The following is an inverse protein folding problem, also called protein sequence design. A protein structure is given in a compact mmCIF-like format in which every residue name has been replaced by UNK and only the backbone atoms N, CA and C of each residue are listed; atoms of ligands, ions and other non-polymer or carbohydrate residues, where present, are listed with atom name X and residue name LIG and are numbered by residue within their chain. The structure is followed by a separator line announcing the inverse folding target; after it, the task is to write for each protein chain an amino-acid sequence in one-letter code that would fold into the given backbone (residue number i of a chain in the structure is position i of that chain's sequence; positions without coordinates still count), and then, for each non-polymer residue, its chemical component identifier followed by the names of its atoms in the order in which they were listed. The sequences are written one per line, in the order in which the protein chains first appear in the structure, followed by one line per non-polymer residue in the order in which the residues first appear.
data_IF_036782914059
#
_entry.id   IF_036782914059
#
_cell.length_a   1.000
_cell.length_b   1.000
_cell.length_c   1.000
_cell.angle_alpha   90.00
_cell.angle_beta   90.00
_cell.angle_gamma   90.00
#
_symmetry.space_group_name_H-M   'P 1'
#
loop_
_entity.id
_entity.type
_entity.pdbx_description
1 polymer ?
#
# COMPACT_ATOMS: atom_id res chain seq x y z
N UNK A 1 -18.89 15.16 -20.66
CA UNK A 1 -17.85 13.95 -20.48
C UNK A 1 -17.62 12.51 -21.48
N UNK A 2 -16.73 11.93 -21.89
CA UNK A 2 -16.95 10.83 -22.43
C UNK A 2 -17.27 9.46 -21.23
N UNK A 3 -18.10 8.84 -21.77
CA UNK A 3 -18.53 7.66 -20.93
C UNK A 3 -17.78 6.46 -21.52
N UNK A 4 -16.89 6.54 -22.19
CA UNK A 4 -15.65 5.91 -22.58
C UNK A 4 -14.57 6.07 -22.62
N UNK A 5 -13.26 5.64 -21.99
CA UNK A 5 -12.20 6.53 -21.82
C UNK A 5 -10.94 5.67 -21.84
N UNK A 6 -10.43 5.60 -22.90
CA UNK A 6 -9.31 3.83 -23.24
C UNK A 6 -8.01 4.08 -22.40
N UNK A 7 -8.06 3.16 -22.17
CA UNK A 7 -6.30 3.52 -21.96
C UNK A 7 -5.66 2.71 -22.89
N UNK A 8 -4.71 3.32 -23.08
CA UNK A 8 -3.40 3.10 -24.30
C UNK A 8 -2.21 3.15 -23.80
N UNK A 9 -2.05 2.81 -22.95
CA UNK A 9 -0.77 2.33 -22.19
C UNK A 9 -0.36 2.07 -20.69
N UNK A 10 0.51 1.28 -20.79
CA UNK A 10 0.46 0.46 -18.70
C UNK A 10 1.85 -0.18 -18.90
N UNK A 11 2.52 1.18 -18.10
CA UNK A 11 4.22 0.66 -18.22
C UNK A 11 4.22 0.59 -16.75
N UNK A 12 5.12 -0.44 -16.37
CA UNK A 12 6.06 -0.31 -15.05
C UNK A 12 7.11 -0.89 -14.25
N UNK A 13 7.99 -0.39 -13.36
CA UNK A 13 9.12 -0.30 -13.23
C UNK A 13 9.22 -0.87 -11.87
N UNK A 14 10.67 -1.40 -11.86
CA UNK A 14 10.93 -1.78 -9.88
C UNK A 14 10.93 -0.50 -9.47
N UNK A 15 10.86 0.11 -8.40
CA UNK A 15 11.33 1.28 -7.71
C UNK A 15 11.90 0.51 -6.02
N UNK A 16 12.58 1.63 -5.07
CA UNK A 16 12.69 1.02 -4.25
C UNK A 16 11.24 1.55 -3.35
N UNK A 17 11.14 1.03 -2.28
CA UNK A 17 10.62 1.47 -1.07
C UNK A 17 11.29 2.37 0.09
N UNK A 18 10.35 2.79 0.90
CA UNK A 18 11.18 3.47 2.30
C UNK A 18 12.24 2.39 2.78
N UNK A 19 12.59 1.37 3.31
CA UNK A 19 13.50 0.35 3.64
C UNK A 19 14.30 -0.09 2.82
N UNK A 20 14.17 0.65 1.37
CA UNK A 20 15.30 0.49 0.50
C UNK A 20 15.02 -1.30 -0.24
N UNK A 21 13.74 -1.68 -0.40
CA UNK A 21 13.38 -3.14 -0.50
C UNK A 21 12.89 -2.67 -2.22
N UNK A 22 13.04 -3.28 -3.38
CA UNK A 22 12.36 -3.47 -4.12
C UNK A 22 10.40 -3.05 -4.37
N UNK A 23 10.10 -2.58 -4.78
CA UNK A 23 8.99 -2.98 -4.90
C UNK A 23 8.54 -2.27 -6.84
N UNK A 24 7.38 -2.51 -6.79
CA UNK A 24 6.22 -2.59 -8.29
C UNK A 24 5.81 -1.04 -8.72
N UNK A 25 6.25 -0.16 -9.27
CA UNK A 25 5.42 1.21 -9.61
C UNK A 25 4.70 1.06 -11.03
N UNK A 26 3.57 1.34 -10.84
CA UNK A 26 2.81 1.37 -12.95
C UNK A 26 2.22 2.26 -12.73
N UNK A 27 2.70 3.03 -14.19
CA UNK A 27 1.54 3.78 -14.88
C UNK A 27 0.97 3.90 -15.85
N UNK A 28 -0.76 4.27 -15.65
CA UNK A 28 -1.70 3.93 -16.69
C UNK A 28 -1.81 5.23 -17.34
N UNK A 29 -2.20 5.40 -18.81
CA UNK A 29 -2.31 6.57 -19.87
C UNK A 29 -3.34 6.42 -20.31
N UNK A 30 -4.32 7.14 -20.34
CA UNK A 30 -4.99 7.43 -20.66
C UNK A 30 -5.10 8.25 -22.16
N UNK A 31 -5.95 8.24 -23.20
CA UNK A 31 -6.06 8.76 -24.67
C UNK A 31 -6.00 9.60 -24.73
N UNK A 32 -6.31 10.49 -23.46
CA UNK A 32 -6.24 12.32 -23.73
C UNK A 32 -4.88 12.28 -22.79
N UNK A 33 -3.93 11.97 -22.26
CA UNK A 33 -2.71 12.04 -21.78
C UNK A 33 -2.47 11.65 -20.21
N UNK A 34 -3.83 11.59 -19.49
CA UNK A 34 -4.19 11.65 -18.35
C UNK A 34 -2.81 10.26 -17.32
N UNK A 35 -2.13 10.18 -16.72
CA UNK A 35 -1.67 9.59 -16.06
C UNK A 35 -2.02 9.35 -15.01
N UNK A 36 -2.49 8.00 -14.50
CA UNK A 36 -1.98 7.41 -12.88
C UNK A 36 -1.03 6.89 -12.82
N UNK A 37 -0.51 6.80 -11.40
CA UNK A 37 0.49 5.75 -10.96
C UNK A 37 0.31 5.45 -9.67
N UNK A 38 0.66 4.42 -9.51
CA UNK A 38 0.66 3.29 -8.29
C UNK A 38 1.58 2.80 -8.16
N UNK A 39 2.22 3.18 -6.57
CA UNK A 39 3.33 1.90 -5.96
C UNK A 39 2.95 1.42 -4.82
N UNK A 40 3.19 -0.46 -5.04
CA UNK A 40 2.50 -0.80 -4.32
C UNK A 40 3.54 -0.98 -2.70
N UNK A 41 2.61 -1.09 -1.65
CA UNK A 41 3.56 -1.50 -0.42
C UNK A 41 3.85 -2.66 -0.29
N UNK A 42 4.31 -3.15 0.57
CA UNK A 42 4.75 -3.85 0.29
C UNK A 42 5.08 -4.63 2.37
N UNK A 43 4.29 -5.50 2.97
CA UNK A 43 4.43 -6.04 4.45
C UNK A 43 5.66 -6.45 4.66
N UNK A 44 5.48 -6.39 6.09
CA UNK A 44 6.98 -6.68 6.77
C UNK A 44 6.97 -8.02 6.97
N UNK A 45 5.52 -8.67 7.26
CA UNK A 45 5.20 -10.04 7.54
C UNK A 45 3.93 -10.43 6.32
N UNK A 46 4.17 -11.97 6.24
CA UNK A 46 2.61 -12.53 4.96
C UNK A 46 2.21 -13.45 6.17
N UNK A 47 1.18 -13.53 5.83
CA UNK A 47 0.03 -14.65 6.71
C UNK A 47 -0.04 -15.72 5.51
N UNK A 48 -0.35 -16.96 6.12
CA UNK A 48 -0.69 -18.16 5.25
C UNK A 48 -2.30 -17.88 4.39
N UNK A 49 -2.82 -16.77 4.39
CA UNK A 49 -3.70 -17.13 3.39
C UNK A 49 -3.47 -15.57 2.96
N UNK A 50 -2.57 -14.85 2.75
CA UNK A 50 -2.03 -13.84 1.85
C UNK A 50 -1.89 -14.45 0.68
N UNK A 51 -2.53 -13.35 -0.71
CA UNK A 51 -1.88 -13.69 -1.63
C UNK A 51 -0.43 -13.21 -2.14
N UNK A 52 -0.19 -13.93 -2.68
CA UNK A 52 1.59 -14.38 -3.54
C UNK A 52 2.03 -12.53 -3.96
N UNK A 53 2.95 -12.37 -2.76
CA UNK A 53 4.04 -11.19 -3.40
C UNK A 53 4.99 -11.74 -4.39
N UNK A 54 4.51 -11.85 -5.58
CA UNK A 54 5.62 -12.11 -6.47
C UNK A 54 7.50 -11.59 -6.32
N UNK A 55 8.04 -12.19 -6.14
CA UNK A 55 9.76 -11.74 -5.84
C UNK A 55 10.50 -12.40 -6.86
N UNK A 56 11.65 -12.16 -7.47
CA UNK A 56 12.79 -12.58 -8.61
C UNK A 56 13.34 -13.70 -7.97
N UNK A 57 13.38 -13.77 -6.19
CA UNK A 57 14.37 -15.30 -5.95
C UNK A 57 16.02 -15.01 -6.03
N UNK A 58 16.33 -14.33 -6.67
CA UNK A 58 17.70 -14.23 -7.29
C UNK A 58 18.59 -13.64 -6.05
N UNK A 59 19.31 -14.34 -5.08
CA UNK A 59 20.01 -14.07 -4.07
C UNK A 59 21.01 -13.12 -4.54
N UNK A 60 21.51 -13.07 -5.81
CA UNK A 60 22.94 -12.13 -6.09
C UNK A 60 22.35 -10.39 -6.15
N UNK A 61 21.11 -10.56 -6.28
CA UNK A 61 20.30 -8.90 -6.54
C UNK A 61 19.43 -8.83 -5.32
N UNK A 62 19.23 -7.71 -4.45
CA UNK A 62 18.16 -7.17 -3.53
C UNK A 62 18.12 -8.81 -2.75
N UNK A 63 19.30 -9.02 -2.35
CA UNK A 63 19.32 -10.58 -1.61
C UNK A 63 17.56 -11.53 -1.46
N UNK A 64 17.31 -11.69 -3.35
CA UNK A 64 16.05 -12.30 -3.86
C UNK A 64 15.23 -11.50 -3.57
N UNK A 65 14.54 -10.21 -3.51
CA UNK A 65 13.45 -9.65 -3.21
C UNK A 65 13.51 -8.90 -4.43
N UNK A 66 14.13 -8.98 -5.52
CA UNK A 66 13.96 -8.58 -6.61
C UNK A 66 12.32 -8.38 -7.16
N UNK A 67 11.91 -7.66 -8.03
CA UNK A 67 10.22 -7.66 -8.69
C UNK A 67 10.32 -7.42 -10.10
N UNK A 68 11.17 -8.00 -11.09
CA UNK A 68 11.49 -7.99 -12.36
C UNK A 68 10.46 -8.68 -12.61
N UNK A 69 10.43 -9.85 -12.01
CA UNK A 69 9.11 -10.83 -12.47
C UNK A 69 7.79 -10.49 -12.69
N UNK A 70 7.28 -9.73 -11.78
CA UNK A 70 6.13 -9.11 -11.31
C UNK A 70 5.83 -7.40 -12.48
N UNK A 71 7.07 -7.07 -12.63
CA UNK A 71 7.04 -6.18 -13.60
C UNK A 71 6.90 -6.26 -15.62
N UNK A 72 7.97 -7.64 -15.70
CA UNK A 72 7.53 -8.59 -16.70
C UNK A 72 6.06 -8.63 -17.09
N UNK A 73 5.43 -8.63 -16.11
CA UNK A 73 3.84 -9.64 -15.73
C UNK A 73 3.23 -8.46 -16.09
N UNK A 74 3.31 -7.25 -15.33
CA UNK A 74 2.31 -5.95 -16.25
C UNK A 74 2.32 -5.57 -17.40
N UNK A 75 4.16 -5.56 -17.85
CA UNK A 75 3.90 -4.99 -19.16
C UNK A 75 4.00 -5.99 -20.54
N UNK A 76 4.48 -7.24 -20.37
CA UNK A 76 3.81 -8.66 -21.35
C UNK A 76 2.63 -9.18 -21.04
N UNK A 77 1.74 -9.19 -20.18
CA UNK A 77 0.89 -9.95 -20.44
C UNK A 77 -0.59 -9.14 -19.96
N UNK A 78 -0.59 -8.75 -18.19
CA UNK A 78 -1.30 -7.44 -18.47
C UNK A 78 -1.74 -6.29 -18.95
N UNK A 79 -0.50 -5.48 -19.15
CA UNK A 79 -0.80 -4.53 -20.43
C UNK A 79 -1.39 -4.58 -21.54
N UNK A 80 -1.12 -5.96 -22.12
CA UNK A 80 -1.78 -6.25 -23.70
C UNK A 80 -3.16 -6.86 -23.05
N UNK A 81 -3.71 -6.98 -22.17
CA UNK A 81 -5.31 -7.52 -21.82
C UNK A 81 -6.22 -6.31 -21.74
N UNK A 82 -5.50 -5.40 -20.79
CA UNK A 82 -6.53 -4.00 -20.57
C UNK A 82 -6.08 -3.18 -21.26
N UNK A 83 -5.35 -2.40 -22.19
CA UNK A 83 -4.90 -1.61 -23.47
C UNK A 83 -6.23 -1.94 -24.71
N UNK A 84 -7.01 -0.39 -24.85
CA UNK A 84 -7.92 -0.28 -25.16
C UNK A 84 -9.60 -0.41 -24.50
N UNK A 85 -9.13 -0.60 -23.24
CA UNK A 85 -10.37 -0.99 -22.29
C UNK A 85 -10.79 0.40 -21.70
N UNK A 86 -11.96 0.31 -21.37
CA UNK A 86 -12.54 1.90 -20.58
C UNK A 86 -11.48 1.26 -19.35
N UNK A 87 -11.38 2.66 -18.56
CA UNK A 87 -10.46 3.10 -17.54
C UNK A 87 -12.00 2.86 -16.62
N UNK A 88 -13.21 3.44 -16.43
CA UNK A 88 -14.03 3.90 -15.79
C UNK A 88 -14.44 2.01 -14.97
N UNK A 89 -14.66 1.02 -15.82
CA UNK A 89 -15.10 -0.40 -15.63
C UNK A 89 -14.15 -1.13 -14.72
N UNK A 90 -13.80 -0.40 -13.43
CA UNK A 90 -12.87 -0.71 -12.27
C UNK A 90 -12.91 -2.11 -12.41
N UNK A 91 -14.47 -2.86 -12.44
CA UNK A 91 -14.84 -4.40 -11.86
C UNK A 91 -14.67 -5.20 -13.07
N UNK A 92 -14.99 -4.44 -14.18
CA UNK A 92 -14.48 -5.54 -15.53
C UNK A 92 -12.93 -5.66 -15.79
N UNK A 93 -11.68 -4.47 -15.59
CA UNK A 93 -10.57 -4.40 -15.32
C UNK A 93 -10.05 -5.37 -14.43
N UNK A 94 -10.66 -5.79 -12.87
CA UNK A 94 -10.06 -6.26 -11.94
C UNK A 94 -10.24 -7.70 -12.31
N UNK A 95 -11.48 -7.81 -12.49
CA UNK A 95 -12.21 -9.18 -13.14
C UNK A 95 -11.02 -9.77 -14.45
N UNK A 96 -10.91 -9.28 -15.35
CA UNK A 96 -10.20 -9.48 -16.40
C UNK A 96 -8.77 -9.74 -16.24
N UNK A 97 -7.82 -8.86 -15.48
CA UNK A 97 -6.74 -9.37 -14.49
C UNK A 97 -6.76 -10.74 -13.79
N UNK A 98 -7.92 -10.83 -12.82
CA UNK A 98 -7.81 -12.00 -11.79
C UNK A 98 -8.21 -12.95 -12.98
N UNK A 99 -8.84 -13.40 -13.79
CA UNK A 99 -8.99 -14.05 -15.57
C UNK A 99 -7.82 -14.78 -15.55
N UNK A 100 -6.77 -13.41 -16.22
CA UNK A 100 -5.56 -13.94 -16.66
C UNK A 100 -4.89 -14.36 -16.04
N UNK A 101 -4.81 -14.09 -14.39
CA UNK A 101 -3.92 -14.65 -13.64
C UNK A 101 -4.43 -16.53 -13.42
N UNK A 102 -5.84 -16.70 -13.24
CA UNK A 102 -6.62 -18.20 -12.59
C UNK A 102 -6.31 -18.86 -11.73
N UNK A 103 -5.35 -18.01 -10.62
CA UNK A 103 -5.29 -18.91 -9.39
C UNK A 103 -5.64 -18.30 -8.51
N UNK A 104 -6.20 -19.10 -7.00
CA UNK A 104 -6.98 -18.67 -5.71
C UNK A 104 -5.93 -17.54 -5.50
N UNK A 105 -4.51 -17.84 -5.11
CA UNK A 105 -3.54 -17.04 -4.16
C UNK A 105 -2.70 -15.72 -4.88
N UNK A 106 -3.31 -15.69 -6.20
CA UNK A 106 -2.27 -14.49 -7.52
C UNK A 106 -0.87 -14.86 -7.66
N UNK A 107 -0.92 -16.28 -7.63
CA UNK A 107 0.86 -16.70 -7.78
C UNK A 107 1.40 -16.46 -9.32
N UNK A 108 0.59 -16.91 -10.18
CA UNK A 108 0.97 -16.60 -11.78
C UNK A 108 1.79 -15.44 -11.87
N UNK A 109 0.58 -14.23 -11.79
CA UNK A 109 0.84 -12.81 -12.19
C UNK A 109 1.78 -12.16 -11.05
N UNK A 110 1.47 -12.58 -9.86
CA UNK A 110 1.91 -11.81 -8.72
C UNK A 110 1.05 -10.92 -8.03
N UNK A 111 0.40 -10.75 -6.65
CA UNK A 111 -0.78 -10.02 -6.01
C UNK A 111 -0.01 -8.37 -6.44
N UNK A 112 0.97 -8.21 -6.51
CA UNK A 112 2.06 -6.59 -6.79
C UNK A 112 1.75 -6.57 -8.11
N UNK A 113 1.60 -6.89 -8.73
CA UNK A 113 1.77 -6.76 -10.26
C UNK A 113 0.34 -5.99 -10.75
N UNK A 114 -0.56 -7.59 -9.96
CA UNK A 114 -2.40 -7.18 -10.22
C UNK A 114 -2.76 -5.75 -9.44
N UNK A 115 -2.04 -5.58 -8.02
CA UNK A 115 -2.49 -4.23 -7.03
C UNK A 115 -2.23 -3.07 -7.73
N UNK A 116 -0.96 -2.93 -8.22
CA UNK A 116 -0.04 -2.21 -9.35
C UNK A 116 -1.18 -1.69 -9.97
N UNK A 117 -1.66 -2.25 -11.08
CA UNK A 117 -2.42 -2.16 -12.62
C UNK A 117 -3.75 -1.25 -11.90
N UNK A 118 -4.23 -2.38 -10.79
CA UNK A 118 -5.81 -2.19 -10.47
C UNK A 118 -5.63 -0.79 -9.90
N UNK A 119 -4.92 -0.20 -8.91
CA UNK A 119 -4.62 1.09 -8.20
C UNK A 119 -4.31 2.63 -9.55
N UNK A 120 -3.59 1.93 -10.28
CA UNK A 120 -2.88 2.84 -11.31
C UNK A 120 -4.42 3.17 -12.11
N UNK A 121 -5.08 2.48 -12.64
CA UNK A 121 -6.39 2.24 -13.32
C UNK A 121 -7.16 3.45 -12.35
N UNK A 122 -7.40 3.24 -10.95
CA UNK A 122 -8.61 3.89 -10.43
C UNK A 122 -8.11 5.28 -10.17
N UNK A 123 -6.70 5.67 -10.32
CA UNK A 123 -6.17 6.77 -10.02
C UNK A 123 -5.90 8.15 -11.38
N UNK A 124 -5.90 7.13 -12.20
CA UNK A 124 -5.92 7.35 -13.76
C UNK A 124 -7.69 7.64 -14.09
N UNK A 125 -8.39 6.96 -13.61
CA UNK A 125 -9.87 7.15 -13.54
C UNK A 125 -10.53 8.46 -13.01
N UNK A 126 -9.92 8.89 -11.49
CA UNK A 126 -9.81 9.67 -10.72
C UNK A 126 -9.62 11.69 -11.17
N UNK A 127 -8.34 11.14 -11.71
CA UNK A 127 -7.84 12.20 -12.25
C UNK A 127 -8.64 12.63 -13.78
N UNK A 128 -8.70 11.81 -14.50
CA UNK A 128 -9.57 12.21 -15.63
C UNK A 128 -10.88 13.30 -15.30
N UNK A 129 -11.21 12.50 -13.96
CA UNK A 129 -12.33 12.97 -13.63
C UNK A 129 -12.65 14.70 -13.04
N UNK A 130 -11.43 14.56 -12.14
CA UNK A 130 -10.95 15.58 -11.56
C UNK A 130 -11.20 15.83 -10.23
N UNK A 131 -11.81 14.63 -9.94
CA UNK A 131 -11.74 14.25 -8.39
C UNK A 131 -10.89 13.25 -7.68
N UNK A 132 -10.96 13.79 -6.24
CA UNK A 132 -9.90 12.88 -5.47
C UNK A 132 -10.15 11.66 -5.52
N UNK A 133 -9.15 10.79 -4.95
CA UNK A 133 -9.30 9.53 -5.44
C UNK A 133 -10.40 8.64 -4.28
N UNK A 134 -10.37 9.49 -2.88
CA UNK A 134 -11.41 8.36 -1.96
C UNK A 134 -12.85 8.99 -2.29
N UNK A 135 -13.26 10.23 -3.01
CA UNK A 135 -14.63 10.04 -3.96
C UNK A 135 -14.73 9.83 -5.01
N UNK A 136 -13.80 8.97 -6.15
CA UNK A 136 -14.09 8.00 -6.75
C UNK A 136 -14.60 6.96 -6.12
N UNK A 137 -13.70 5.86 -5.49
CA UNK A 137 -13.66 4.76 -4.57
C UNK A 137 -15.47 4.80 -3.96
N UNK A 138 -15.24 5.51 -3.24
CA UNK A 138 -16.38 6.40 -1.74
C UNK A 138 -17.99 7.09 -2.20
N UNK A 139 -17.81 7.41 -3.38
CA UNK A 139 -19.02 8.34 -3.74
C UNK A 139 -19.07 9.13 -3.16
N UNK A 140 -20.46 9.67 -3.76
CA UNK A 140 -20.91 10.97 -3.16
C UNK A 140 -21.14 11.11 -1.46
N UNK A 141 -21.13 9.96 -0.33
CA UNK A 141 -21.20 9.75 0.99
C UNK A 141 -19.51 9.41 1.36
N UNK A 142 -18.57 9.77 0.61
CA UNK A 142 -17.18 9.81 0.74
C UNK A 142 -16.73 11.27 1.61
N UNK A 143 -17.31 11.45 2.92
CA UNK A 143 -17.07 13.04 3.72
C UNK A 143 -16.72 12.81 4.85
N UNK A 144 -16.43 11.57 5.69
CA UNK A 144 -16.44 11.07 6.51
C UNK A 144 -15.07 10.63 7.18
N UNK A 145 -13.90 11.08 7.95
CA UNK A 145 -12.74 10.55 7.81
C UNK A 145 -13.06 9.68 9.10
N UNK A 146 -12.17 8.47 9.19
CA UNK A 146 -12.21 7.51 9.66
C UNK A 146 -11.28 7.97 11.70
N UNK A 147 -11.79 7.34 12.54
CA UNK A 147 -11.11 7.56 13.74
C UNK A 147 -9.89 6.88 13.48
N UNK A 148 -8.49 7.34 13.82
CA UNK A 148 -7.20 6.94 13.64
C UNK A 148 -6.72 6.16 14.80
N UNK A 149 -6.21 4.59 14.08
CA UNK A 149 -5.75 3.72 14.56
C UNK A 149 -4.03 3.86 14.71
N UNK A 150 -3.60 4.34 15.92
CA UNK A 150 -1.92 4.68 15.82
C UNK A 150 -1.45 3.30 16.54
N UNK A 151 -0.45 2.85 16.08
CA UNK A 151 0.47 1.64 16.78
C UNK A 151 1.33 1.86 17.36
N UNK A 152 1.44 2.15 18.82
CA UNK A 152 2.56 2.72 20.01
C UNK A 152 3.51 1.75 20.21
N UNK A 153 3.35 0.36 20.33
CA UNK A 153 3.97 -0.63 20.97
C UNK A 153 4.07 -2.01 19.53
N UNK A 154 5.63 -2.04 19.24
CA UNK A 154 5.54 -3.10 18.27
C UNK A 154 5.96 -4.54 18.93
N UNK A 155 5.62 -5.80 18.84
CA UNK A 155 6.82 -7.04 19.21
C UNK A 155 6.47 -8.37 17.85
N UNK A 156 6.69 -9.29 18.54
CA UNK A 156 6.66 -10.23 17.53
C UNK A 156 7.43 -10.30 16.43
N UNK A 157 6.92 -10.36 15.48
CA UNK A 157 7.78 -10.32 14.26
C UNK A 157 8.09 -9.14 13.47
N UNK A 158 7.31 -8.13 14.29
CA UNK A 158 7.56 -6.57 14.06
C UNK A 158 9.09 -5.75 14.74
N UNK A 159 9.37 -6.15 15.64
CA UNK A 159 10.25 -5.89 16.12
C UNK A 159 11.22 -7.09 16.81
N UNK A 160 12.60 -6.87 16.57
CA UNK A 160 13.63 -7.59 17.40
C UNK A 160 13.40 -7.53 19.27
N UNK A 161 12.68 -7.83 19.72
CA UNK A 161 12.55 -7.97 20.88
C UNK A 161 11.89 -9.06 21.78
N UNK A 162 11.55 -9.14 23.08
CA UNK A 162 10.84 -10.38 23.79
C UNK A 162 9.48 -9.94 24.21
N UNK A 163 9.05 -8.82 23.15
CA UNK A 163 7.46 -8.64 23.83
C UNK A 163 6.71 -9.40 22.58
N UNK A 164 5.77 -10.43 22.82
CA UNK A 164 5.18 -11.83 22.30
C UNK A 164 4.16 -11.36 21.53
N UNK A 165 3.82 -10.24 21.50
CA UNK A 165 2.33 -9.12 21.27
C UNK A 165 2.79 -8.32 19.88
N UNK A 166 2.40 -8.90 18.73
CA UNK A 166 3.08 -7.90 17.49
C UNK A 166 2.55 -6.22 17.83
N UNK A 167 1.08 -6.04 17.94
CA UNK A 167 1.04 -4.64 18.17
C UNK A 167 0.12 -4.33 19.04
N UNK A 168 0.06 -2.95 19.31
CA UNK A 168 -0.26 -2.33 20.33
C UNK A 168 -1.12 -1.27 19.75
N UNK A 169 -1.91 -0.98 19.75
CA UNK A 169 -2.60 0.76 18.93
C UNK A 169 -3.69 1.13 19.76
N UNK A 170 -3.44 2.21 19.72
CA UNK A 170 -4.63 3.30 20.43
C UNK A 170 -5.58 3.78 19.34
N UNK A 171 -6.94 4.02 19.78
CA UNK A 171 -7.99 5.06 18.90
C UNK A 171 -8.51 5.84 20.03
N UNK A 172 -8.49 7.05 19.37
CA UNK A 172 -8.79 8.48 20.10
C UNK A 172 -10.59 8.63 19.82
N UNK A 173 -11.39 8.09 20.17
CA UNK A 173 -12.60 7.51 19.82
C UNK A 173 -13.32 8.87 20.39
N UNK A 174 -12.81 9.50 21.38
CA UNK A 174 -13.70 10.52 22.65
C UNK A 174 -13.01 11.72 21.95
N UNK A 175 -12.14 12.30 20.65
CA UNK A 175 -11.75 13.32 19.85
C UNK A 175 -13.03 13.99 18.97
N UNK A 176 -13.00 15.22 19.14
CA UNK A 176 -14.03 15.78 18.57
C UNK A 176 -14.07 16.27 16.88
N UNK A 177 -12.62 16.29 16.53
CA UNK A 177 -12.19 16.54 15.33
C UNK A 177 -10.59 15.75 14.75
N UNK A 178 -10.32 15.01 13.70
CA UNK A 178 -9.73 14.43 13.66
C UNK A 178 -7.95 14.88 13.58
N UNK A 179 -7.61 16.83 14.03
CA UNK A 179 -6.26 16.79 14.31
C UNK A 179 -6.79 16.53 15.75
N UNK A 180 -7.46 16.64 16.51
CA UNK A 180 -7.73 16.48 18.28
C UNK A 180 -7.42 15.35 18.12
N UNK A 181 -7.90 14.30 17.35
CA UNK A 181 -6.99 12.83 17.76
C UNK A 181 -5.52 12.71 17.14
N UNK A 182 -5.37 13.53 16.20
CA UNK A 182 -4.11 13.49 16.23
C UNK A 182 -3.02 13.90 17.19
N UNK A 183 -3.55 14.74 17.91
CA UNK A 183 -2.80 15.51 18.84
C UNK A 183 -2.56 14.91 20.09
N UNK A 184 -4.08 14.05 20.84
CA UNK A 184 -3.92 13.42 21.47
C UNK A 184 -3.33 11.58 21.73
N UNK A 185 -3.25 11.63 20.09
CA UNK A 185 -2.59 10.15 20.54
C UNK A 185 -1.33 10.30 20.31
N UNK A 186 -0.29 11.68 20.05
CA UNK A 186 1.19 12.23 20.14
C UNK A 186 1.36 12.38 21.22
N UNK A 187 0.50 12.62 22.35
CA UNK A 187 0.78 13.32 23.53
C UNK A 187 0.92 11.80 24.32
N UNK A 188 -0.12 10.59 23.94
CA UNK A 188 -0.16 9.34 24.70
C UNK A 188 1.11 8.98 24.01
N UNK A 189 2.00 8.51 23.20
CA UNK A 189 3.01 8.73 22.49
C UNK A 189 4.26 8.51 23.18
N UNK A 190 4.49 10.17 23.38
CA UNK A 190 5.58 10.97 23.99
C UNK A 190 5.50 10.43 25.31
N UNK A 191 4.52 10.30 26.12
CA UNK A 191 4.14 10.25 27.58
C UNK A 191 4.33 8.86 27.86
N UNK A 192 4.19 7.91 26.87
CA UNK A 192 4.47 6.41 27.15
C UNK A 192 6.20 6.49 27.08
N UNK A 193 7.10 6.97 25.90
CA UNK A 193 8.11 6.84 25.62
C UNK A 193 8.76 7.74 26.82
N UNK A 194 8.28 8.38 27.31
CA UNK A 194 8.89 8.79 28.75
C UNK A 194 8.63 8.16 30.11
N UNK A 195 7.72 7.62 30.29
CA UNK A 195 7.72 6.48 31.02
C UNK A 195 8.58 5.10 30.93
N UNK A 196 8.38 4.81 30.00
CA UNK A 196 9.27 3.65 29.39
C UNK A 196 11.30 3.96 29.63
N UNK A 197 11.46 5.10 29.33
CA UNK A 197 12.60 5.59 29.75
C UNK A 197 13.20 5.83 31.02
N UNK A 198 12.08 6.48 31.88
CA UNK A 198 12.48 6.55 32.41
C UNK A 198 12.60 4.79 33.52
N UNK A 199 11.40 4.30 33.33
CA UNK A 199 11.88 1.96 33.75
C UNK A 199 12.88 1.68 33.24
N UNK A 200 13.78 2.45 32.18
CA UNK A 200 15.29 1.54 31.63
C UNK A 200 14.98 1.04 30.28
N UNK A 201 13.85 0.77 30.08
CA UNK A 201 13.69 0.59 28.48
C UNK A 201 14.06 0.84 27.70
N UNK A 202 14.47 0.12 26.41
CA UNK A 202 14.41 0.64 25.17
C UNK A 202 13.24 1.46 24.44
N UNK A 203 13.39 2.49 23.87
CA UNK A 203 12.43 3.19 23.20
C UNK A 203 12.81 3.68 21.69
N UNK A 204 13.25 2.70 21.41
CA UNK A 204 13.82 2.58 19.49
C UNK A 204 12.56 2.82 18.86
N UNK A 205 12.50 2.77 17.02
CA UNK A 205 11.59 2.49 16.44
C UNK A 205 11.26 1.07 16.29
N UNK A 206 10.47 0.03 15.82
CA UNK A 206 10.57 -0.81 15.30
C UNK A 206 10.68 -1.41 14.03
N UNK A 207 11.16 -2.42 13.26
CA UNK A 207 11.52 -2.96 12.32
C UNK A 207 10.46 -2.78 11.36
N UNK A 208 9.44 -1.84 11.28
CA UNK A 208 8.67 -1.51 10.24
C UNK A 208 9.30 0.21 9.89
N UNK A 209 10.17 0.39 11.25
CA UNK A 209 11.37 1.51 11.18
C UNK A 209 12.96 1.22 11.56
N UNK A 210 13.11 0.35 11.43
CA UNK A 210 14.77 -0.20 12.24
C UNK A 210 14.70 -0.23 13.89
N UNK A 211 15.09 -1.63 14.09
CA UNK A 211 15.43 -2.18 15.26
C UNK A 211 15.81 -1.35 16.34
N UNK A 212 15.04 -2.15 17.49
CA UNK A 212 14.73 -2.05 18.54
C UNK A 212 13.33 -2.12 19.51
N UNK A 213 13.13 -2.74 20.94
CA UNK A 213 11.76 -2.42 21.41
C UNK A 213 11.54 -1.27 20.90
N UNK A 214 10.35 -0.77 20.47
CA UNK A 214 9.64 0.53 20.02
C UNK A 214 8.49 0.72 19.76
N UNK A 215 8.33 1.91 19.98
CA UNK A 215 7.27 3.01 19.91
C UNK A 215 7.33 3.41 18.13
N UNK A 216 6.36 3.12 17.89
CA UNK A 216 6.20 3.40 16.08
C UNK A 216 5.20 4.56 15.96
N UNK A 217 6.20 6.07 15.51
CA UNK A 217 5.33 7.13 15.59
C UNK A 217 4.87 7.59 13.73
N UNK A 218 4.94 6.87 13.08
CA UNK A 218 5.59 7.07 11.64
C UNK A 218 4.29 6.21 10.57
N UNK A 219 3.13 5.89 11.03
CA UNK A 219 2.25 5.48 10.21
C UNK A 219 0.71 6.03 10.07
N UNK A 220 1.11 7.50 10.38
CA UNK A 220 0.26 8.75 9.67
C UNK A 220 0.23 8.51 8.01
N UNK A 221 -0.18 7.61 7.66
CA UNK A 221 -1.09 7.68 6.18
C UNK A 221 -1.47 8.88 5.95
N UNK A 222 -0.98 10.07 6.30
CA UNK A 222 -1.61 11.18 4.82
C UNK A 222 -1.02 10.79 3.57
N UNK A 223 -1.60 10.29 3.01
CA UNK A 223 -1.58 10.72 1.40
C UNK A 223 -2.67 11.50 1.44
N UNK A 224 -1.89 12.73 0.52
CA UNK A 224 -2.13 14.00 0.07
C UNK A 224 -2.68 13.64 -1.24
#
# INVERSE_FOLDING_TARGET
MKNYVEIVDIVSRQILDSRSNPTVEVDVVLEDGTLGRAAVPSGASTGMYEAVEMRDEDKSKYNGKGVLKAVDNVNNYIAQELIGLNVFDQVYLDKAILKLDGTDNKEKLGANAILGVSLACAKAAAKYLGIPLYQYIGGVKARVLPVPMMNIINGGKHADNNVDLQEFMIMPVGAKSFSEALRMSSEVYHSLKNLLKQKGYDTGVGDEDRKSTRLNSSHTWISY
#
